data_IF_074712385861
#
_entry.id   IF_074712385861
#
_cell.length_a   1.000
_cell.length_b   1.000
_cell.length_c   1.000
_cell.angle_alpha   90.00
_cell.angle_beta   90.00
_cell.angle_gamma   90.00
#
_symmetry.space_group_name_H-M   'P 1'
#
loop_
_entity.id
_entity.type
_entity.pdbx_description
1 polymer ?
#
# COMPACT_ATOMS: atom_id res chain seq x y z
N UNK A 1 -9.18 1.31 -29.91
CA UNK A 1 -10.86 0.45 -29.52
C UNK A 1 -11.29 0.45 -28.10
N UNK A 2 -12.53 0.72 -27.92
CA UNK A 2 -13.30 1.02 -26.90
C UNK A 2 -14.04 -0.18 -26.46
N UNK A 3 -13.57 -1.41 -26.26
CA UNK A 3 -14.16 -2.32 -26.41
C UNK A 3 -14.85 -2.99 -24.69
N UNK A 4 -14.44 -2.21 -23.95
CA UNK A 4 -15.43 -2.12 -22.58
C UNK A 4 -15.19 -3.42 -21.50
N UNK A 5 -14.16 -4.23 -21.98
CA UNK A 5 -13.78 -5.14 -21.37
C UNK A 5 -13.34 -4.90 -19.92
N UNK A 6 -12.73 -3.37 -19.91
CA UNK A 6 -12.06 -2.95 -18.60
C UNK A 6 -13.05 -2.40 -17.69
N UNK A 7 -14.62 -3.01 -17.89
CA UNK A 7 -15.77 -1.95 -17.16
C UNK A 7 -16.11 -2.70 -16.22
N UNK A 8 -16.36 -3.70 -15.93
CA UNK A 8 -16.54 -4.78 -15.21
C UNK A 8 -15.69 -4.78 -13.54
N UNK A 9 -14.42 -4.42 -14.55
CA UNK A 9 -13.64 -4.71 -12.82
C UNK A 9 -12.71 -3.44 -12.82
N UNK A 10 -13.68 -2.18 -13.20
CA UNK A 10 -13.09 -1.13 -12.69
C UNK A 10 -14.40 -1.02 -11.36
N UNK A 11 -13.42 -0.15 -10.46
CA UNK A 11 -14.14 0.24 -8.80
C UNK A 11 -14.86 1.04 -8.99
N UNK A 12 -14.34 2.06 -9.47
CA UNK A 12 -15.23 3.69 -9.33
C UNK A 12 -16.26 3.91 -10.77
N UNK A 13 -16.17 2.52 -11.59
CA UNK A 13 -17.35 2.79 -12.65
C UNK A 13 -18.10 1.84 -12.04
N UNK A 14 -17.97 0.90 -11.13
CA UNK A 14 -19.42 -0.15 -10.32
C UNK A 14 -20.10 0.86 -9.74
N UNK A 15 -19.30 1.65 -8.83
CA UNK A 15 -19.47 2.70 -8.13
C UNK A 15 -20.36 3.97 -8.42
N UNK A 16 -19.92 4.66 -9.31
CA UNK A 16 -20.96 5.99 -9.55
C UNK A 16 -21.69 5.50 -11.23
N UNK A 17 -21.17 4.69 -11.79
CA UNK A 17 -22.00 3.91 -13.08
C UNK A 17 -22.57 5.00 -14.06
N UNK A 18 -21.28 5.98 -14.08
CA UNK A 18 -21.10 7.33 -15.00
C UNK A 18 -19.93 6.78 -16.06
N UNK A 19 -19.63 7.12 -16.86
CA UNK A 19 -18.50 7.06 -18.11
C UNK A 19 -17.46 7.29 -17.95
N UNK A 20 -17.43 8.86 -17.75
CA UNK A 20 -16.31 9.77 -17.45
C UNK A 20 -15.53 8.88 -16.41
N UNK A 21 -16.00 7.93 -15.11
CA UNK A 21 -15.34 7.55 -14.13
C UNK A 21 -14.74 5.93 -14.51
N UNK A 22 -15.32 5.31 -16.02
CA UNK A 22 -15.13 4.10 -16.72
C UNK A 22 -13.66 4.56 -16.89
N UNK A 23 -12.36 3.35 -17.20
CA UNK A 23 -11.12 3.26 -17.67
C UNK A 23 -11.41 3.84 -19.43
N UNK A 24 -12.32 3.42 -19.98
CA UNK A 24 -12.75 4.11 -21.53
C UNK A 24 -12.84 5.30 -21.14
N UNK A 25 -13.96 5.71 -20.97
CA UNK A 25 -14.12 7.10 -20.19
C UNK A 25 -13.32 8.01 -19.98
N UNK A 26 -12.07 7.70 -19.36
CA UNK A 26 -11.12 8.11 -18.25
C UNK A 26 -10.00 8.12 -19.70
N UNK A 27 -9.64 7.21 -20.90
CA UNK A 27 -8.72 7.25 -21.75
C UNK A 27 -9.55 8.60 -22.69
N UNK A 28 -10.46 8.61 -23.21
CA UNK A 28 -11.07 9.58 -23.89
C UNK A 28 -11.06 10.51 -23.48
N UNK A 29 -11.05 11.22 -22.15
CA UNK A 29 -11.14 12.15 -21.38
C UNK A 29 -9.04 12.76 -21.69
N UNK A 30 -8.11 12.03 -21.73
CA UNK A 30 -6.94 11.81 -21.60
C UNK A 30 -6.57 12.21 -23.19
N UNK A 31 -7.44 11.49 -24.15
CA UNK A 31 -7.54 12.07 -25.25
C UNK A 31 -7.76 13.91 -26.12
N UNK A 32 -9.10 13.61 -25.07
CA UNK A 32 -9.28 14.96 -25.55
C UNK A 32 -8.20 16.41 -24.87
N UNK A 33 -7.71 15.83 -23.76
CA UNK A 33 -6.58 16.78 -23.00
C UNK A 33 -5.36 16.81 -24.08
N UNK A 34 -4.92 15.61 -24.35
CA UNK A 34 -4.02 15.83 -24.98
C UNK A 34 -3.96 16.41 -26.52
N UNK A 35 -4.89 16.27 -26.87
CA UNK A 35 -5.57 16.89 -28.03
C UNK A 35 -5.65 18.35 -27.93
N UNK A 36 -6.05 19.35 -27.22
CA UNK A 36 -6.17 20.43 -26.45
C UNK A 36 -7.70 20.48 -27.08
N UNK A 37 -8.83 19.90 -27.12
CA UNK A 37 -10.47 19.94 -26.79
C UNK A 37 -10.91 20.30 -25.38
N UNK A 38 -9.83 19.85 -24.69
CA UNK A 38 -10.55 19.78 -23.29
C UNK A 38 -9.27 20.74 -22.39
N UNK A 39 -9.59 21.47 -21.61
CA UNK A 39 -8.53 22.63 -20.50
C UNK A 39 -8.50 21.20 -19.22
N UNK A 40 -7.19 21.72 -19.09
CA UNK A 40 -6.51 21.06 -17.72
C UNK A 40 -7.22 21.80 -16.55
N UNK A 41 -7.76 22.97 -16.81
CA UNK A 41 -8.59 23.24 -15.33
C UNK A 41 -9.41 23.00 -15.22
N UNK A 42 -10.60 22.52 -16.22
CA UNK A 42 -12.33 22.19 -16.25
C UNK A 42 -12.66 21.14 -15.01
N UNK A 43 -12.96 21.87 -14.56
CA UNK A 43 -13.77 21.28 -12.91
C UNK A 43 -14.16 19.59 -13.36
N UNK A 44 -14.64 19.15 -13.93
CA UNK A 44 -15.51 17.86 -14.38
C UNK A 44 -14.40 16.86 -14.88
N UNK A 45 -13.29 17.31 -15.84
CA UNK A 45 -12.47 16.72 -16.11
C UNK A 45 -11.63 16.58 -15.07
N UNK A 46 -11.36 17.23 -14.27
CA UNK A 46 -10.55 16.89 -13.15
C UNK A 46 -11.13 16.17 -11.67
N UNK A 47 -12.11 16.30 -12.20
CA UNK A 47 -13.24 14.97 -11.10
C UNK A 47 -13.20 13.70 -11.32
N UNK A 48 -13.12 13.08 -12.50
CA UNK A 48 -13.21 12.13 -12.91
C UNK A 48 -11.60 11.33 -13.20
N UNK A 49 -10.63 12.48 -13.54
CA UNK A 49 -9.22 11.96 -13.70
C UNK A 49 -8.50 11.77 -12.21
N UNK A 50 -9.14 12.14 -11.18
CA UNK A 50 -8.30 12.40 -9.82
C UNK A 50 -8.89 11.34 -9.07
N UNK A 51 -10.55 10.97 -9.42
CA UNK A 51 -11.37 10.11 -8.64
C UNK A 51 -11.05 8.74 -9.10
N UNK A 52 -9.77 8.60 -9.71
CA UNK A 52 -8.96 7.23 -10.21
C UNK A 52 -8.38 6.50 -9.17
N UNK A 53 -8.80 5.30 -8.49
CA UNK A 53 -8.01 4.92 -7.43
C UNK A 53 -6.71 4.50 -7.94
N UNK A 54 -6.26 4.24 -9.09
CA UNK A 54 -5.04 3.85 -9.42
C UNK A 54 -4.89 2.27 -9.31
N UNK A 55 -5.95 1.39 -9.43
CA UNK A 55 -5.93 0.04 -9.09
C UNK A 55 -5.13 -0.85 -10.19
N UNK A 56 -5.40 -0.33 -11.10
CA UNK A 56 -5.11 -0.78 -12.45
C UNK A 56 -5.91 -2.31 -13.30
N UNK A 57 -6.69 -2.31 -12.59
CA UNK A 57 -7.20 -3.65 -13.06
C UNK A 57 -7.60 -3.57 -14.30
N UNK A 58 -7.89 -2.48 -14.81
CA UNK A 58 -8.69 -2.32 -16.01
C UNK A 58 -7.38 -2.73 -16.98
N UNK A 59 -5.98 -2.49 -16.87
CA UNK A 59 -4.98 -2.21 -17.55
C UNK A 59 -4.80 -4.47 -17.53
N UNK A 60 -4.92 -4.62 -16.41
CA UNK A 60 -4.40 -6.08 -15.91
C UNK A 60 -5.50 -6.86 -17.08
N UNK A 61 -6.51 -6.46 -17.48
CA UNK A 61 -7.21 -7.49 -18.08
C UNK A 61 -7.67 -6.87 -19.65
N UNK A 62 -7.01 -5.78 -20.19
CA UNK A 62 -7.15 -5.43 -21.16
C UNK A 62 -5.91 -6.43 -22.04
N UNK A 63 -6.94 -6.85 -23.57
CA UNK A 63 -6.16 -6.93 -24.40
C UNK A 63 -4.91 -6.64 -25.17
N UNK A 64 -5.39 -5.26 -25.95
CA UNK A 64 -4.86 -4.52 -26.34
C UNK A 64 -3.20 -3.94 -25.29
N UNK A 65 -3.29 -4.68 -24.39
CA UNK A 65 -1.93 -4.15 -23.36
C UNK A 65 -2.10 -2.37 -22.91
N UNK A 66 -3.11 -1.36 -22.86
CA UNK A 66 -2.95 -0.39 -22.88
C UNK A 66 -2.78 0.18 -21.87
N UNK A 67 -1.30 0.62 -21.84
CA UNK A 67 -0.86 1.36 -20.28
C UNK A 67 -1.08 2.43 -19.43
N UNK A 68 -2.49 2.03 -18.91
CA UNK A 68 -3.53 2.96 -18.37
C UNK A 68 -2.74 3.61 -17.34
N UNK A 69 -2.02 3.02 -16.56
CA UNK A 69 -1.83 3.48 -14.92
C UNK A 69 -0.26 4.59 -15.60
N UNK A 70 0.44 4.40 -16.76
CA UNK A 70 1.54 5.63 -17.35
C UNK A 70 0.77 6.69 -17.61
N UNK A 71 -0.15 6.32 -18.53
CA UNK A 71 -1.22 7.45 -19.12
C UNK A 71 -1.78 8.19 -18.27
N UNK A 72 -2.38 7.49 -17.33
CA UNK A 72 -2.91 8.10 -16.03
C UNK A 72 -2.12 8.98 -15.07
N UNK A 73 -0.63 8.64 -14.92
CA UNK A 73 0.25 9.54 -14.16
C UNK A 73 0.30 10.65 -14.92
N UNK A 74 0.56 10.29 -16.63
CA UNK A 74 0.90 11.80 -17.29
C UNK A 74 0.21 12.88 -17.14
N UNK A 75 -1.97 12.12 -17.09
CA UNK A 75 -2.44 12.78 -17.21
C UNK A 75 -2.58 14.39 -15.82
N UNK A 76 -2.35 13.50 -14.82
CA UNK A 76 -2.65 13.96 -13.57
C UNK A 76 -0.95 15.14 -13.23
N UNK A 77 0.08 14.30 -14.45
CA UNK A 77 1.22 15.95 -14.20
C UNK A 77 0.39 17.10 -15.06
N UNK A 78 -0.07 16.74 -16.00
CA UNK A 78 -0.77 17.99 -16.97
C UNK A 78 -1.94 18.55 -15.51
N UNK A 79 -2.52 17.87 -15.58
CA UNK A 79 -3.06 18.28 -13.93
C UNK A 79 -2.73 19.50 -13.17
N UNK A 80 -1.53 18.74 -12.32
CA UNK A 80 -0.88 19.63 -11.51
C UNK A 80 0.06 20.59 -12.11
N UNK A 81 0.43 20.29 -13.45
CA UNK A 81 1.23 22.11 -13.88
C UNK A 81 0.35 22.82 -14.32
N UNK A 82 -0.96 22.52 -13.89
CA UNK A 82 -2.26 23.68 -14.65
C UNK A 82 -3.18 23.56 -13.77
N UNK A 83 -3.03 24.29 -12.46
CA UNK A 83 -4.33 23.82 -11.35
C UNK A 83 -4.90 25.25 -12.11
N UNK A 84 -6.07 24.36 -11.23
CA UNK A 84 -7.26 25.04 -11.22
C UNK A 84 -7.86 26.47 -10.57
N UNK A 85 -7.96 27.56 -11.44
CA UNK A 85 -7.81 29.19 -10.70
C UNK A 85 -9.22 29.18 -9.83
N UNK A 86 -9.98 28.31 -9.77
CA UNK A 86 -11.15 28.80 -8.34
C UNK A 86 -10.88 27.68 -7.29
N UNK A 87 -10.01 26.70 -6.93
CA UNK A 87 -9.88 25.90 -6.34
C UNK A 87 -9.48 26.80 -5.04
N UNK A 88 -9.99 26.70 -4.01
CA UNK A 88 -9.83 27.20 -2.65
C UNK A 88 -8.02 27.28 -2.12
N UNK A 89 -7.66 28.30 -2.23
CA UNK A 89 -5.90 28.09 -1.57
C UNK A 89 -5.50 27.18 -0.37
N UNK A 90 -6.82 26.87 0.63
CA UNK A 90 -6.71 26.24 1.29
C UNK A 90 -6.72 24.80 1.15
N UNK A 91 -7.68 24.05 -0.23
CA UNK A 91 -7.37 22.70 -0.45
C UNK A 91 -6.08 22.65 -0.79
N UNK A 92 -5.62 23.35 -1.77
CA UNK A 92 -4.20 23.38 -2.53
C UNK A 92 -2.76 23.31 -1.60
N UNK A 93 -2.95 23.73 -0.67
CA UNK A 93 -2.39 23.92 0.88
C UNK A 93 -2.77 22.55 1.41
N UNK A 94 -3.40 22.44 2.07
CA UNK A 94 -3.76 21.43 2.94
C UNK A 94 -3.13 19.96 1.93
N UNK A 95 -3.39 19.91 0.55
CA UNK A 95 -2.75 18.76 -0.67
C UNK A 95 -1.46 18.55 -0.17
N UNK A 96 -0.54 19.86 -0.58
CA UNK A 96 0.61 19.92 -0.87
C UNK A 96 1.22 19.86 0.73
N UNK A 97 0.47 19.97 1.81
CA UNK A 97 0.98 19.55 3.39
C UNK A 97 1.00 18.37 3.80
N UNK A 98 -0.21 17.82 3.20
CA UNK A 98 -0.21 16.24 3.24
C UNK A 98 0.80 15.42 2.44
N UNK A 99 1.22 15.77 1.62
CA UNK A 99 2.48 15.64 0.75
C UNK A 99 3.74 16.09 1.49
N UNK A 100 3.87 17.05 1.12
CA UNK A 100 5.28 17.07 2.47
C UNK A 100 5.46 16.41 3.84
N UNK A 101 3.98 16.39 4.53
CA UNK A 101 4.21 16.02 5.78
C UNK A 101 4.58 14.28 5.86
N UNK A 102 4.35 13.53 4.73
CA UNK A 102 4.59 12.21 4.35
C UNK A 102 6.06 12.24 3.81
N UNK A 103 6.81 13.06 3.21
CA UNK A 103 7.60 13.12 2.69
C UNK A 103 9.22 13.70 3.62
N UNK A 104 8.98 14.43 4.51
CA UNK A 104 9.76 15.00 5.66
C UNK A 104 9.62 14.17 6.60
N UNK A 105 10.90 13.20 7.39
CA UNK A 105 10.93 12.42 8.70
C UNK A 105 10.32 13.26 10.08
N UNK A 106 11.15 14.45 10.02
CA UNK A 106 10.47 15.30 11.14
C UNK A 106 9.39 15.96 10.94
N UNK A 107 8.67 15.93 9.91
CA UNK A 107 7.15 16.17 10.05
C UNK A 107 6.35 15.06 10.34
N UNK A 108 6.78 14.35 9.72
CA UNK A 108 6.21 12.75 10.08
C UNK A 108 5.91 12.40 11.77
N UNK A 109 7.10 12.62 12.01
CA UNK A 109 7.79 12.67 13.72
C UNK A 109 6.51 13.06 14.86
N UNK A 110 6.32 14.59 14.26
CA UNK A 110 5.78 15.34 14.88
C UNK A 110 4.09 15.06 14.17
N UNK A 111 3.91 14.93 13.20
CA UNK A 111 2.64 14.47 13.26
C UNK A 111 1.87 13.31 14.01
N UNK A 112 2.85 12.43 13.89
CA UNK A 112 2.80 10.69 15.02
C UNK A 112 2.40 11.69 16.30
N UNK A 113 3.12 12.50 17.28
CA UNK A 113 3.63 12.80 18.24
C UNK A 113 2.09 13.43 18.42
N UNK A 114 1.58 14.41 17.80
CA UNK A 114 0.50 15.37 17.82
C UNK A 114 -0.92 14.11 18.00
N UNK A 115 -0.55 13.37 16.94
CA UNK A 115 -1.91 12.66 16.33
C UNK A 115 -2.08 11.46 18.34
N UNK A 116 -1.12 10.62 18.34
CA UNK A 116 -0.85 10.35 19.79
C UNK A 116 -1.40 11.27 21.10
N UNK A 117 -0.92 12.29 21.09
CA UNK A 117 -1.27 13.44 22.28
C UNK A 117 -2.98 13.48 21.75
N UNK A 118 -3.50 13.82 20.69
CA UNK A 118 -4.51 14.29 20.73
C UNK A 118 -5.71 12.90 20.95
N UNK A 119 -5.00 11.92 20.62
CA UNK A 119 -5.64 10.50 21.35
C UNK A 119 -5.91 10.50 22.95
N UNK A 120 -4.70 10.67 23.39
CA UNK A 120 -4.24 10.75 24.78
C UNK A 120 -5.72 11.63 25.42
N UNK A 121 -5.52 12.93 24.80
CA UNK A 121 -6.69 14.29 25.36
C UNK A 121 -8.32 13.52 24.92
N UNK A 122 -8.62 13.22 24.18
CA UNK A 122 -10.25 12.69 23.73
C UNK A 122 -10.10 13.84 22.60
N UNK A 123 -9.11 14.55 22.21
CA UNK A 123 -9.94 16.10 21.21
C UNK A 123 -10.58 15.62 20.00
N UNK A 124 -10.20 14.13 19.78
CA UNK A 124 -10.93 13.47 18.99
C UNK A 124 -12.04 13.45 18.81
N UNK A 125 -12.82 13.38 20.19
CA UNK A 125 -14.43 13.63 20.27
C UNK A 125 -15.04 15.00 20.08
N UNK A 126 -14.34 16.17 19.64
CA UNK A 126 -15.03 17.46 19.36
C UNK A 126 -14.70 17.76 17.95
N UNK A 127 -14.26 16.75 17.40
CA UNK A 127 -13.79 16.84 15.59
C UNK A 127 -14.94 16.28 15.54
N UNK A 128 -15.90 17.34 14.32
CA UNK A 128 -16.91 16.22 13.41
C UNK A 128 -16.74 15.34 13.13
N UNK A 129 -17.54 14.19 12.90
CA UNK A 129 -16.99 12.66 12.11
C UNK A 129 -17.07 12.89 10.91
N UNK A 130 -16.08 12.04 9.87
CA UNK A 130 -16.41 12.14 8.68
C UNK A 130 -15.17 13.44 8.30
N UNK A 131 -14.61 14.64 8.86
CA UNK A 131 -14.10 15.91 8.38
C UNK A 131 -12.49 15.19 8.48
N UNK A 132 -11.56 15.57 7.30
CA UNK A 132 -10.38 14.90 7.52
C UNK A 132 -8.97 14.73 8.41
N UNK A 133 -9.67 15.66 9.26
CA UNK A 133 -8.58 15.18 10.27
C UNK A 133 -9.21 14.40 11.15
N UNK A 134 -10.70 14.17 11.91
CA UNK A 134 -11.25 12.95 12.21
C UNK A 134 -10.96 11.89 11.56
N UNK A 135 -10.80 11.86 10.14
CA UNK A 135 -10.48 10.52 9.37
C UNK A 135 -9.04 10.15 9.52
N UNK A 136 -8.36 11.12 9.67
CA UNK A 136 -6.60 11.21 9.63
C UNK A 136 -6.42 10.06 10.77
N UNK A 137 -7.12 10.74 12.03
CA UNK A 137 -6.72 10.21 13.29
C UNK A 137 -7.29 8.96 13.62
N UNK A 138 -8.57 8.68 13.12
CA UNK A 138 -9.34 7.51 13.19
C UNK A 138 -8.82 6.37 12.42
N UNK A 139 -8.20 6.33 10.96
CA UNK A 139 -7.38 5.52 10.42
C UNK A 139 -6.14 5.39 10.93
N UNK A 140 -5.58 6.15 11.85
CA UNK A 140 -3.94 5.66 12.47
C UNK A 140 -4.37 5.42 13.84
N UNK A 141 -5.01 5.53 14.00
CA UNK A 141 -5.28 5.04 15.96
C UNK A 141 -4.65 3.61 16.37
N UNK A 142 -4.75 2.56 15.58
CA UNK A 142 -4.58 1.44 15.28
C UNK A 142 -2.77 1.38 14.69
N UNK A 143 -2.36 2.34 14.13
CA UNK A 143 -0.72 2.14 13.46
C UNK A 143 0.31 3.03 14.41
N UNK A 144 -0.12 3.97 14.79
CA UNK A 144 0.64 4.63 15.97
C UNK A 144 1.41 4.13 16.99
N UNK A 145 2.36 3.62 16.40
CA UNK A 145 3.44 2.76 17.43
C UNK A 145 4.75 3.43 17.10
N UNK A 146 5.69 3.55 18.49
CA UNK A 146 6.90 3.70 18.14
C UNK A 146 7.87 3.68 17.41
N UNK A 147 8.74 4.36 16.81
CA UNK A 147 9.68 3.90 16.11
C UNK A 147 10.38 2.79 16.17
N UNK A 148 10.85 1.63 15.62
CA UNK A 148 11.17 0.22 15.56
C UNK A 148 12.23 -0.04 16.30
N UNK A 149 12.49 -0.90 17.12
CA UNK A 149 14.45 -1.21 16.96
C UNK A 149 14.82 -2.22 16.14
N UNK A 150 15.55 -1.28 15.54
CA UNK A 150 16.51 -2.06 14.60
C UNK A 150 17.66 -2.75 14.95
N UNK A 151 17.43 -3.78 15.83
CA UNK A 151 18.71 -4.09 16.73
C UNK A 151 18.54 -5.39 15.86
N UNK A 152 19.98 -6.31 15.59
CA UNK A 152 20.54 -7.42 15.18
C UNK A 152 20.36 -7.24 13.56
N UNK A 153 20.85 -6.42 13.14
CA UNK A 153 21.03 -5.65 11.48
C UNK A 153 22.67 -6.29 11.93
N UNK A 154 22.89 -6.07 9.87
CA UNK A 154 24.50 -6.36 10.14
C UNK A 154 25.01 -5.31 8.64
N UNK A 155 25.99 -5.42 8.72
CA UNK A 155 26.24 -4.26 7.54
C UNK A 155 26.21 -4.88 6.26
N UNK A 156 25.85 -3.77 4.91
CA UNK A 156 24.89 -3.94 3.51
C UNK A 156 26.09 -5.21 3.36
N UNK A 157 27.07 -4.75 3.46
CA UNK A 157 28.17 -6.10 2.59
C UNK A 157 28.10 -7.34 3.27
N UNK A 158 27.57 -7.67 4.28
CA UNK A 158 27.59 -8.60 4.88
C UNK A 158 26.20 -9.57 4.81
N UNK A 159 24.90 -8.72 4.00
CA UNK A 159 23.51 -8.78 4.12
C UNK A 159 23.59 -9.93 3.47
N UNK A 160 22.59 -11.05 3.68
CA UNK A 160 21.83 -11.69 2.95
C UNK A 160 20.58 -11.28 1.93
N UNK A 161 19.76 -10.27 2.68
CA UNK A 161 19.10 -9.27 2.04
C UNK A 161 19.33 -7.93 2.80
N UNK A 162 18.85 -6.72 1.83
CA UNK A 162 18.20 -5.20 2.50
C UNK A 162 16.50 -5.13 2.74
N UNK A 163 16.92 -4.50 3.79
CA UNK A 163 15.00 -4.24 4.06
C UNK A 163 14.82 -2.54 3.85
N UNK A 164 13.76 -2.31 2.95
CA UNK A 164 13.27 -0.59 2.54
C UNK A 164 12.50 -0.55 3.43
N UNK A 165 12.74 0.33 4.10
CA UNK A 165 12.08 0.73 5.32
C UNK A 165 10.58 1.83 4.97
N UNK A 166 10.92 2.12 3.86
CA UNK A 166 9.71 3.52 3.53
C UNK A 166 9.17 4.21 4.16
N UNK A 167 7.99 5.13 3.87
CA UNK A 167 7.85 6.24 5.09
C UNK A 167 6.56 5.92 5.68
N UNK A 168 6.11 4.66 5.45
CA UNK A 168 4.83 4.42 6.36
C UNK A 168 5.29 3.23 7.66
N UNK A 169 6.44 2.53 7.41
CA UNK A 169 7.24 1.48 8.14
C UNK A 169 7.25 2.11 9.36
N UNK A 170 8.14 3.19 9.39
CA UNK A 170 8.61 3.95 10.19
C UNK A 170 8.31 4.44 11.50
N UNK A 171 7.20 4.85 10.81
CA UNK A 171 5.77 6.22 11.70
C UNK A 171 4.69 5.58 11.97
N UNK A 172 3.85 4.96 11.13
CA UNK A 172 3.01 3.84 11.27
C UNK A 172 2.53 2.42 11.53
N UNK A 173 3.90 1.85 10.65
CA UNK A 173 3.74 0.40 10.96
C UNK A 173 5.50 -0.33 11.27
N UNK A 174 6.05 0.59 12.35
CA UNK A 174 7.20 0.40 12.77
C UNK A 174 7.20 -1.02 13.35
N UNK A 175 6.38 -1.97 14.51
CA UNK A 175 6.32 -3.33 14.43
C UNK A 175 5.82 -4.22 13.46
N UNK A 176 6.09 -3.82 12.26
CA UNK A 176 5.92 -4.75 11.01
C UNK A 176 7.16 -5.09 10.56
N UNK A 177 8.35 -3.54 10.63
CA UNK A 177 9.81 -4.10 10.40
C UNK A 177 10.68 -4.67 11.05
N UNK A 178 9.91 -4.94 13.06
CA UNK A 178 10.67 -5.40 13.98
C UNK A 178 10.27 -7.44 13.39
N UNK A 179 8.92 -6.94 13.25
CA UNK A 179 8.10 -8.31 13.17
C UNK A 179 9.19 -9.20 11.69
N UNK A 180 9.33 -8.18 10.50
CA UNK A 180 10.23 -9.10 9.47
C UNK A 180 11.44 -9.20 10.16
N UNK A 181 12.42 -8.40 10.66
CA UNK A 181 13.66 -8.61 11.21
C UNK A 181 13.38 -10.14 12.00
N UNK A 182 12.64 -10.02 13.14
CA UNK A 182 12.45 -11.36 13.77
C UNK A 182 11.90 -12.86 12.53
N UNK A 183 11.49 -12.27 11.92
CA UNK A 183 11.09 -13.75 10.74
C UNK A 183 12.57 -13.76 10.35
N UNK A 184 13.22 -13.10 9.41
CA UNK A 184 14.47 -13.32 8.71
C UNK A 184 15.48 -14.01 9.59
N UNK A 185 15.86 -13.16 10.71
CA UNK A 185 16.94 -13.71 11.48
C UNK A 185 16.15 -14.94 12.01
N UNK A 186 15.53 -15.50 12.73
CA UNK A 186 14.51 -16.80 13.37
C UNK A 186 15.06 -17.56 11.99
N UNK A 187 14.88 -17.51 10.82
CA UNK A 187 15.41 -17.91 9.53
C UNK A 187 16.88 -18.39 9.39
N UNK A 188 17.27 -17.79 9.90
CA UNK A 188 18.91 -17.57 9.92
C UNK A 188 19.39 -16.34 8.67
N UNK A 189 18.44 -15.69 8.29
CA UNK A 189 19.07 -14.54 7.10
C UNK A 189 20.01 -13.58 7.75
N UNK A 190 20.40 -12.69 7.59
CA UNK A 190 21.45 -11.88 8.12
C UNK A 190 21.31 -10.39 6.93
N UNK A 191 19.99 -9.95 7.93
CA UNK A 191 19.45 -8.65 7.53
C UNK A 191 20.30 -7.42 7.44
N UNK A 192 20.41 -6.30 6.59
CA UNK A 192 20.98 -5.06 7.00
C UNK A 192 19.82 -3.84 6.34
N UNK A 193 19.62 -2.62 7.38
CA UNK A 193 18.75 -2.20 7.03
C UNK A 193 19.41 -0.22 6.58
N UNK A 194 20.10 -0.54 5.43
CA UNK A 194 20.79 0.64 4.94
C UNK A 194 20.34 2.53 5.24
N UNK A 195 20.98 3.18 5.83
CA UNK A 195 20.62 4.61 6.14
C UNK A 195 20.14 5.35 5.05
N UNK A 196 19.55 6.76 4.97
CA UNK A 196 19.06 7.36 4.20
C UNK A 196 18.08 7.06 3.08
N UNK A 197 17.42 5.98 3.30
CA UNK A 197 16.28 5.29 2.48
C UNK A 197 15.39 6.63 3.22
N UNK A 198 14.15 6.99 2.01
CA UNK A 198 13.35 7.42 1.86
C UNK A 198 12.17 6.90 1.68
N UNK A 199 10.95 7.88 1.21
CA UNK A 199 9.78 7.52 0.68
C UNK A 199 10.02 6.83 -0.40
N UNK A 200 9.23 5.58 -0.99
CA UNK A 200 9.17 5.07 -2.46
C UNK A 200 9.30 5.88 -3.68
N UNK A 201 8.08 7.11 -3.22
CA UNK A 201 7.60 8.26 -4.23
C UNK A 201 6.41 7.34 -5.01
N UNK A 202 6.16 6.80 -4.89
CA UNK A 202 4.52 6.37 -5.25
C UNK A 202 3.18 7.86 -5.10
N UNK A 203 3.10 8.25 -4.03
CA UNK A 203 2.36 8.93 -3.68
C UNK A 203 2.70 10.20 -4.70
N UNK A 204 3.64 10.32 -4.88
CA UNK A 204 4.00 11.68 -5.79
C UNK A 204 4.03 11.05 -6.89
N UNK A 205 4.82 10.20 -7.60
CA UNK A 205 4.42 9.73 -8.96
C UNK A 205 2.77 9.60 -9.49
N UNK A 206 1.82 9.15 -8.54
CA UNK A 206 0.44 9.02 -8.84
C UNK A 206 -0.13 10.26 -8.55
N UNK A 207 0.49 10.99 -7.71
CA UNK A 207 0.30 12.57 -7.65
C UNK A 207 0.14 13.46 -9.10
N UNK A 208 0.93 13.10 -10.11
CA UNK A 208 1.30 14.13 -11.22
C UNK A 208 2.62 15.18 -10.59
N UNK A 209 3.42 14.49 -9.61
CA UNK A 209 4.97 15.14 -9.38
C UNK A 209 5.98 13.90 -9.87
N UNK A 210 6.50 14.09 -10.58
CA UNK A 210 6.89 12.69 -11.34
C UNK A 210 8.77 13.03 -10.83
N UNK A 211 9.15 14.62 -10.90
CA UNK A 211 10.48 15.02 -10.54
C UNK A 211 10.92 14.73 -9.11
N UNK A 212 9.61 15.31 -8.35
CA UNK A 212 10.08 14.76 -6.76
C UNK A 212 10.07 13.10 -6.40
N UNK A 213 9.15 12.17 -7.48
CA UNK A 213 9.48 10.86 -7.36
C UNK A 213 10.69 10.25 -7.70
N UNK A 214 11.08 11.05 -8.60
CA UNK A 214 12.38 10.50 -9.10
C UNK A 214 13.38 10.87 -8.40
N UNK A 215 13.31 12.13 -7.36
CA UNK A 215 14.42 12.32 -6.28
C UNK A 215 14.52 11.72 -5.63
N UNK A 216 13.43 11.05 -4.83
CA UNK A 216 13.55 10.20 -4.16
C UNK A 216 13.93 8.63 -4.53
N UNK A 217 13.12 8.53 -5.68
CA UNK A 217 13.75 6.90 -6.05
C UNK A 217 15.69 6.95 -5.71
N UNK A 218 16.25 8.27 -6.52
CA UNK A 218 17.49 8.29 -6.77
C UNK A 218 17.87 8.19 -5.39
N UNK A 219 17.89 9.14 -4.16
CA UNK A 219 18.14 8.95 -2.98
C UNK A 219 18.00 7.40 -2.48
N UNK A 220 17.32 6.64 -3.18
CA UNK A 220 16.97 4.76 -2.74
C UNK A 220 17.97 4.10 -3.19
N UNK A 221 18.13 4.59 -4.13
CA UNK A 221 19.35 3.62 -5.13
C UNK A 221 20.64 3.87 -4.58
N UNK A 222 21.22 5.24 -4.05
CA UNK A 222 21.82 5.62 -3.43
C UNK A 222 22.21 5.24 -1.82
N UNK A 223 20.79 5.03 -1.23
CA UNK A 223 21.36 4.22 0.44
C UNK A 223 21.29 3.13 -0.20
N UNK A 224 20.43 1.69 -1.07
CA UNK A 224 20.42 0.48 -1.59
C UNK A 224 21.44 0.08 -2.29
N UNK A 225 22.62 0.35 -2.24
CA UNK A 225 23.87 -0.35 -2.86
C UNK A 225 23.96 -1.70 -3.29
N UNK A 226 25.04 -2.09 -4.45
CA UNK A 226 25.13 -3.84 -4.73
C UNK A 226 24.10 -4.20 -5.07
N UNK A 227 23.97 -5.75 -4.84
CA UNK A 227 23.15 -6.60 -5.78
C UNK A 227 22.14 -7.91 -4.74
N UNK A 228 22.63 -7.36 -3.59
CA UNK A 228 21.41 -8.30 -2.74
C UNK A 228 20.50 -7.43 -2.49
N UNK A 229 18.92 -8.65 -2.62
CA UNK A 229 18.02 -8.50 -2.66
C UNK A 229 17.12 -7.60 -2.14
N UNK A 230 16.34 -6.68 -2.86
CA UNK A 230 16.29 -5.65 -1.44
C UNK A 230 14.44 -5.98 -1.18
N UNK A 231 13.84 -6.15 -0.02
CA UNK A 231 12.51 -6.75 0.97
C UNK A 231 12.32 -5.42 1.22
N UNK A 232 10.70 -5.12 0.37
CA UNK A 232 9.85 -4.31 0.85
C UNK A 232 8.53 -4.82 1.62
N UNK A 233 8.19 -4.53 2.68
CA UNK A 233 6.93 -4.94 3.26
C UNK A 233 5.73 -4.48 2.92
N UNK A 234 5.54 -3.22 2.03
CA UNK A 234 4.18 -3.11 1.29
C UNK A 234 4.40 -3.17 -0.19
N UNK A 235 3.35 -3.53 -0.48
CA UNK A 235 3.38 -4.20 -1.97
C UNK A 235 2.64 -3.03 -3.01
N UNK A 236 2.54 -1.70 -2.21
CA UNK A 236 2.84 -0.24 -3.24
C UNK A 236 4.37 0.33 -3.55
N UNK A 237 5.14 -0.02 -2.32
CA UNK A 237 6.18 0.52 -2.60
C UNK A 237 6.87 -0.38 -3.40
N UNK A 238 7.07 -2.28 -3.04
CA UNK A 238 7.58 -2.97 -4.26
C UNK A 238 7.15 -2.63 -5.65
N UNK A 239 5.95 -2.32 -5.84
CA UNK A 239 5.37 -1.87 -7.11
C UNK A 239 6.25 -1.13 -7.71
N UNK A 240 6.46 0.26 -6.91
CA UNK A 240 6.89 1.60 -7.31
C UNK A 240 8.32 1.12 -7.72
N UNK A 241 9.33 0.26 -6.47
CA UNK A 241 10.80 -0.05 -6.92
C UNK A 241 11.23 -0.52 -7.94
N UNK A 242 10.03 -1.12 -8.19
CA UNK A 242 10.44 -2.27 -9.47
C UNK A 242 9.71 -1.85 -10.80
N UNK A 243 9.12 -0.46 -10.58
CA UNK A 243 8.66 0.01 -11.81
C UNK A 243 9.49 1.22 -12.26
N UNK A 244 10.61 1.72 -11.35
CA UNK A 244 11.65 2.69 -12.06
C UNK A 244 12.53 2.81 -13.49
N UNK A 245 12.22 3.16 -13.98
CA UNK A 245 12.73 3.37 -15.40
C UNK A 245 14.28 2.88 -15.53
N UNK A 246 14.80 2.25 -15.90
CA UNK A 246 16.49 1.91 -15.52
C UNK A 246 17.22 1.90 -14.27
N UNK A 247 16.17 1.95 -13.69
CA UNK A 247 16.96 1.71 -11.95
C UNK A 247 17.64 0.26 -11.26
N UNK A 248 18.59 0.60 -10.92
CA UNK A 248 19.09 -0.57 -10.29
C UNK A 248 18.13 -1.24 -9.10
N UNK A 249 17.38 -1.00 -8.64
CA UNK A 249 16.27 -1.62 -7.90
C UNK A 249 15.33 -2.30 -8.31
N UNK A 250 14.83 -2.29 -9.55
CA UNK A 250 13.65 -2.91 -10.38
C UNK A 250 13.86 -4.01 -10.45
N UNK A 251 14.89 -4.69 -10.92
CA UNK A 251 15.00 -6.42 -10.68
C UNK A 251 15.46 -7.17 -9.39
N UNK A 252 15.79 -6.06 -8.15
CA UNK A 252 16.27 -7.40 -7.19
C UNK A 252 15.17 -6.46 -5.97
N UNK A 253 14.40 -5.60 -6.31
CA UNK A 253 12.85 -5.59 -5.46
C UNK A 253 11.93 -6.88 -5.16
N UNK A 254 11.40 -7.12 -4.09
CA UNK A 254 10.96 -8.21 -3.86
C UNK A 254 10.00 -8.09 -2.59
N UNK A 255 8.96 -8.56 -2.39
CA UNK A 255 8.40 -8.67 -1.22
C UNK A 255 8.84 -9.70 -0.18
N UNK A 256 8.73 -9.73 1.06
CA UNK A 256 9.02 -10.27 2.13
C UNK A 256 9.00 -12.01 1.85
N UNK A 257 7.19 -11.95 1.14
CA UNK A 257 6.82 -13.07 1.08
C UNK A 257 6.98 -13.99 -0.05
N UNK A 258 7.84 -13.70 -1.33
CA UNK A 258 8.41 -13.72 -2.44
C UNK A 258 10.13 -14.08 -1.68
N UNK A 259 10.66 -13.15 -1.34
CA UNK A 259 11.92 -13.75 -0.95
C UNK A 259 11.95 -14.81 0.02
N UNK A 260 10.93 -15.16 0.55
CA UNK A 260 10.94 -16.51 1.51
C UNK A 260 10.66 -17.69 1.07
N UNK A 261 9.52 -17.25 -0.21
CA UNK A 261 9.42 -18.34 -0.78
C UNK A 261 10.35 -18.91 -1.91
N UNK A 262 11.54 -18.42 -2.46
CA UNK A 262 12.34 -18.60 -2.93
C UNK A 262 13.78 -19.22 -2.04
N UNK A 263 13.60 -18.60 -0.69
CA UNK A 263 14.82 -19.10 -0.15
C UNK A 263 14.50 -20.66 0.65
N UNK A 264 13.35 -20.44 1.30
CA UNK A 264 12.84 -21.84 1.72
C UNK A 264 12.20 -22.39 0.81
N UNK A 265 13.19 -23.26 0.75
CA UNK A 265 12.98 -24.51 -0.49
C UNK A 265 12.50 -25.66 0.81
N UNK A 266 12.88 -25.95 1.22
CA UNK A 266 12.57 -26.80 2.45
C UNK A 266 11.05 -27.63 2.95
N UNK A 267 11.13 -28.83 2.23
CA UNK A 267 9.40 -29.44 2.85
C UNK A 267 9.94 -30.49 3.91
N UNK A 268 9.31 -30.43 5.25
CA UNK A 268 8.47 -29.21 5.53
C UNK A 268 9.42 -27.98 5.70
N UNK A 269 8.29 -26.87 5.75
CA UNK A 269 9.30 -25.27 6.35
C UNK A 269 9.86 -25.69 7.69
N UNK A 270 10.76 -25.20 8.41
CA UNK A 270 12.03 -25.33 9.09
C UNK A 270 11.00 -25.37 10.69
N UNK A 271 10.98 -26.45 11.83
CA UNK A 271 10.37 -26.63 12.32
C UNK A 271 10.32 -25.23 13.92
N UNK A 272 10.51 -23.77 13.06
CA UNK A 272 10.04 -22.71 14.15
C UNK A 272 9.13 -21.86 14.10
N UNK A 273 7.44 -22.80 13.26
CA UNK A 273 6.56 -22.27 13.38
C UNK A 273 5.37 -23.06 14.69
N UNK A 274 4.84 -22.30 15.12
CA UNK A 274 3.52 -22.77 16.08
C UNK A 274 2.71 -24.15 14.98
N UNK A 275 2.16 -24.47 15.86
CA UNK A 275 1.15 -25.71 15.38
C UNK A 275 -0.62 -25.32 15.54
N UNK A 276 -0.54 -24.14 16.56
CA UNK A 276 -1.92 -24.30 16.73
C UNK A 276 -3.28 -23.75 15.57
N UNK A 277 -4.16 -24.32 15.58
CA UNK A 277 -4.61 -23.92 14.49
C UNK A 277 -5.52 -22.19 14.38
N UNK A 278 -5.14 -22.01 13.14
CA UNK A 278 -5.95 -20.41 13.15
C UNK A 278 -6.62 -20.48 11.83
N UNK A 279 -7.37 -19.61 11.43
CA UNK A 279 -8.28 -19.31 10.24
C UNK A 279 -7.99 -17.81 9.84
N UNK A 280 -7.36 -17.95 8.67
CA UNK A 280 -7.21 -16.22 8.24
C UNK A 280 -7.59 -16.07 6.44
N UNK A 281 -8.10 -14.91 6.91
CA UNK A 281 -8.63 -14.50 5.21
C UNK A 281 -7.45 -13.95 4.82
N UNK A 282 -6.93 -14.11 3.36
CA UNK A 282 -5.58 -13.68 2.69
C UNK A 282 -6.55 -12.19 2.17
N UNK A 283 -6.53 -10.83 2.00
CA UNK A 283 -6.57 -9.57 1.13
C UNK A 283 -5.39 -9.83 0.10
N UNK A 284 -5.99 -9.63 -0.75
CA UNK A 284 -5.46 -9.24 -2.32
C UNK A 284 -5.39 -8.13 -2.44
N UNK A 285 -4.74 -7.57 -2.37
CA UNK A 285 -4.49 -5.69 -2.79
C UNK A 285 -4.32 -5.48 -4.24
N UNK A 286 -4.79 -4.40 -5.03
CA UNK A 286 -4.84 -4.60 -6.42
C UNK A 286 -3.26 -4.51 -7.06
N UNK A 287 -2.42 -3.75 -6.06
CA UNK A 287 -0.71 -3.83 -6.68
C UNK A 287 -0.03 -4.98 -6.79
N UNK A 288 -0.42 -5.69 -5.90
CA UNK A 288 0.05 -7.65 -5.31
C UNK A 288 -0.60 -8.16 -6.41
N UNK A 289 -2.46 -7.64 -7.26
CA UNK A 289 -2.74 -8.87 -7.91
C UNK A 289 -1.79 -8.17 -9.59
N UNK A 290 -2.50 -6.82 -10.22
CA UNK A 290 -2.30 -6.32 -10.99
C UNK A 290 -0.49 -5.72 -11.46
N UNK A 291 -0.28 -5.62 -10.38
CA UNK A 291 0.86 -4.56 -10.54
C UNK A 291 2.57 -6.16 -10.25
N UNK A 292 2.57 -6.32 -9.31
CA UNK A 292 3.16 -7.59 -8.75
C UNK A 292 3.31 -8.75 -9.28
N UNK A 293 2.02 -9.12 -9.54
CA UNK A 293 1.88 -10.56 -9.90
C UNK A 293 1.97 -10.94 -8.62
N UNK A 294 2.58 -11.23 -7.37
CA UNK A 294 3.18 -12.33 -6.53
C UNK A 294 2.15 -12.71 -5.58
N UNK A 295 0.73 -12.95 -5.63
CA UNK A 295 -0.58 -13.60 -5.00
C UNK A 295 0.01 -14.95 -4.70
N UNK A 296 0.57 -15.25 -6.00
CA UNK A 296 0.61 -17.33 -5.89
C UNK A 296 1.53 -17.18 -4.59
N UNK A 297 3.04 -16.39 -4.72
CA UNK A 297 3.90 -16.61 -3.48
C UNK A 297 3.29 -16.62 -2.01
N UNK A 298 2.63 -15.46 -2.12
CA UNK A 298 1.77 -15.18 -0.44
C UNK A 298 1.31 -16.59 0.19
N UNK A 299 -0.06 -16.57 -1.21
CA UNK A 299 -0.81 -17.84 -0.53
C UNK A 299 0.20 -18.80 -0.31
N UNK A 300 0.75 -19.72 -1.59
CA UNK A 300 1.69 -20.85 -0.90
C UNK A 300 2.24 -20.45 -0.02
N UNK A 301 2.96 -19.34 0.23
CA UNK A 301 3.74 -19.26 1.76
C UNK A 301 2.76 -19.54 3.04
N UNK A 302 1.75 -18.99 2.98
CA UNK A 302 0.85 -19.27 3.92
C UNK A 302 -0.02 -20.23 4.12
N UNK A 303 0.19 -21.49 3.14
CA UNK A 303 -0.64 -22.50 3.24
C UNK A 303 0.32 -23.77 3.77
N UNK A 304 1.72 -23.42 3.41
CA UNK A 304 2.71 -24.04 3.91
C UNK A 304 2.79 -23.74 5.68
N UNK A 305 2.39 -23.05 6.43
CA UNK A 305 2.40 -22.99 7.47
C UNK A 305 1.71 -23.99 8.51
N UNK A 306 2.20 -24.09 9.50
CA UNK A 306 2.05 -25.24 10.00
C UNK A 306 -0.08 -24.73 11.00
N UNK A 307 -0.79 -25.33 10.82
CA UNK A 307 -1.96 -24.55 11.25
C UNK A 307 -3.13 -23.97 10.79
N UNK A 308 -2.41 -23.43 9.82
CA UNK A 308 -2.57 -22.08 8.95
C UNK A 308 -3.86 -22.80 8.21
N UNK A 309 -5.27 -22.43 8.22
CA UNK A 309 -6.00 -22.61 7.07
C UNK A 309 -6.58 -20.90 6.20
N UNK A 310 -6.66 -21.16 5.18
CA UNK A 310 -6.87 -19.91 4.80
C UNK A 310 -8.27 -19.83 4.39
N UNK A 311 -9.44 -19.10 4.30
CA UNK A 311 -10.71 -18.79 4.26
C UNK A 311 -10.86 -18.60 2.49
N UNK A 312 -12.11 -18.98 1.81
CA UNK A 312 -12.33 -18.99 0.70
C UNK A 312 -12.71 -16.94 0.26
N UNK A 313 -11.77 -16.40 -0.20
CA UNK A 313 -11.71 -14.58 -0.76
C UNK A 313 -12.89 -14.52 -1.95
N UNK A 314 -12.76 -15.68 -2.74
CA UNK A 314 -12.83 -15.84 -4.06
C UNK A 314 -13.99 -14.21 -4.91
N UNK A 315 -15.16 -14.22 -3.84
CA UNK A 315 -16.05 -12.53 -3.90
C UNK A 315 -15.83 -11.33 -3.57
N UNK A 316 -14.41 -11.26 -2.95
CA UNK A 316 -14.00 -10.37 -2.40
C UNK A 316 -13.66 -9.49 -3.79
N UNK A 317 -14.13 -8.01 -3.50
CA UNK A 317 -14.16 -6.81 -4.91
C UNK A 317 -12.68 -6.59 -4.80
N UNK A 318 -12.09 -6.37 -6.15
CA UNK A 318 -10.69 -6.22 -6.69
C UNK A 318 -9.92 -4.76 -6.23
N UNK A 319 -10.55 -3.77 -5.34
CA UNK A 319 -10.06 -2.69 -4.57
C UNK A 319 -11.04 -2.35 -3.16
N UNK A 320 -10.16 -2.31 -2.36
CA UNK A 320 -10.28 -2.10 -0.81
C UNK A 320 -10.77 -0.84 -0.52
N UNK A 321 -10.96 0.03 -1.90
CA UNK A 321 -10.99 2.20 -1.96
C UNK A 321 -9.92 2.70 -1.24
N UNK A 322 -8.79 2.08 -0.42
CA UNK A 322 -7.85 2.87 -0.16
C UNK A 322 -7.32 4.04 -1.12
N UNK A 323 -6.87 3.44 -2.10
CA UNK A 323 -6.51 4.06 -3.15
C UNK A 323 -5.46 5.69 -3.30
N UNK A 324 -4.24 5.27 -2.29
CA UNK A 324 -3.67 6.29 -2.54
C UNK A 324 -4.15 6.88 -1.35
N UNK A 325 -4.76 8.46 -1.58
CA UNK A 325 -4.96 9.05 -0.56
C UNK A 325 -6.99 9.63 -0.44
N UNK A 326 -7.96 8.49 -1.32
CA UNK A 326 -8.79 8.26 -1.32
C UNK A 326 -9.56 8.27 -0.50
N UNK A 327 -8.86 7.68 0.67
CA UNK A 327 -9.83 7.53 1.83
C UNK A 327 -9.90 8.34 2.77
N UNK A 328 -9.33 9.65 2.17
CA UNK A 328 -9.60 10.50 2.93
C UNK A 328 -9.83 12.13 2.22
N UNK A 329 -9.83 11.85 0.48
CA UNK A 329 -10.85 12.50 -0.38
C UNK A 329 -11.80 11.89 -0.26
N UNK A 330 -12.36 11.36 -0.80
CA UNK A 330 -13.43 10.59 -1.18
C UNK A 330 -14.02 9.62 -0.16
N UNK A 331 -14.49 9.75 0.72
CA UNK A 331 -14.80 8.96 1.93
C UNK A 331 -15.49 8.18 1.83
N UNK A 332 -16.81 8.41 0.99
CA UNK A 332 -18.09 7.67 0.93
C UNK A 332 -17.59 6.79 -0.20
N UNK A 333 -17.22 6.63 -1.03
CA UNK A 333 -16.70 5.76 -2.27
C UNK A 333 -15.80 4.75 -1.21
N UNK A 334 -14.79 5.43 -0.50
CA UNK A 334 -13.53 4.59 -0.03
C UNK A 334 -14.39 3.45 0.70
N UNK A 335 -14.74 3.88 1.85
CA UNK A 335 -15.72 3.39 3.20
C UNK A 335 -16.40 2.20 2.21
N UNK A 336 -17.42 2.64 1.42
CA UNK A 336 -18.31 1.36 0.81
C UNK A 336 -17.39 0.43 0.17
N UNK A 337 -16.44 0.54 -0.50
CA UNK A 337 -16.05 -0.03 -1.42
C UNK A 337 -15.03 -0.85 0.24
N UNK A 338 -14.39 -0.98 0.71
CA UNK A 338 -13.72 -1.15 2.37
C UNK A 338 -14.67 -2.40 2.95
N UNK A 339 -15.88 -1.82 2.86
CA UNK A 339 -17.24 -2.44 3.72
C UNK A 339 -17.41 -3.36 2.93
N UNK A 340 -17.67 -3.28 1.40
CA UNK A 340 -18.25 -4.76 0.65
C UNK A 340 -16.44 -5.82 0.81
N UNK A 341 -15.59 -5.10 0.60
CA UNK A 341 -14.38 -5.89 0.90
C UNK A 341 -14.38 -6.91 2.09
N UNK A 342 -14.47 -6.06 3.22
CA UNK A 342 -14.25 -6.34 4.55
C UNK A 342 -15.53 -7.64 4.99
N UNK A 343 -16.67 -7.57 3.99
CA UNK A 343 -17.93 -8.34 4.44
C UNK A 343 -17.82 -9.55 3.33
N UNK A 344 -17.01 -9.33 2.10
CA UNK A 344 -16.24 -10.86 1.93
C UNK A 344 -15.04 -11.04 2.81
N UNK A 345 -14.33 -10.72 3.32
CA UNK A 345 -13.36 -11.39 3.92
C UNK A 345 -13.39 -12.23 5.23
N UNK A 346 -14.36 -11.50 5.32
CA UNK A 346 -15.13 -12.14 7.12
C UNK A 346 -15.97 -12.86 6.68
N UNK A 347 -16.73 -13.10 5.60
CA UNK A 347 -17.64 -13.98 5.46
C UNK A 347 -17.80 -15.19 5.51
N UNK A 348 -16.33 -16.32 6.19
CA UNK A 348 -16.30 -17.34 6.79
C UNK A 348 -15.66 -17.69 7.99
N UNK A 349 -16.18 -16.07 8.34
CA UNK A 349 -15.63 -16.01 10.53
C UNK A 349 -14.11 -16.42 10.73
N UNK A 350 -12.54 -15.73 9.97
CA UNK A 350 -11.92 -15.63 9.72
C UNK A 350 -11.32 -15.23 11.27
N UNK A 351 -10.51 -15.69 11.87
CA UNK A 351 -9.84 -15.32 13.38
C UNK A 351 -8.92 -14.17 13.01
N UNK A 352 -8.48 -13.61 12.04
CA UNK A 352 -7.68 -12.28 11.55
C UNK A 352 -7.70 -12.48 9.75
N UNK A 353 -7.46 -11.26 9.47
CA UNK A 353 -7.50 -11.16 7.87
C UNK A 353 -5.71 -10.60 8.08
N UNK A 354 -5.07 -10.75 6.82
CA UNK A 354 -3.28 -10.60 6.57
C UNK A 354 -3.87 -9.93 4.68
N UNK A 355 -2.95 -8.46 5.01
CA UNK A 355 -2.93 -7.59 4.03
C UNK A 355 -1.48 -7.09 3.76
N UNK A 356 -0.99 -7.34 2.57
CA UNK A 356 0.03 -7.02 2.34
C UNK A 356 0.37 -5.70 1.56
N UNK A 357 -0.81 -4.63 2.12
CA UNK A 357 -0.62 -3.70 1.46
C UNK A 357 -0.99 -2.28 3.20
N UNK A 358 0.16 -1.40 3.02
CA UNK A 358 -0.17 -0.44 4.32
C UNK A 358 -1.41 -0.16 4.32
N UNK A 359 -2.04 0.64 2.73
CA UNK A 359 -2.61 1.79 2.67
C UNK A 359 -4.31 0.50 2.61
N UNK A 360 -4.59 -0.76 2.41
CA UNK A 360 -5.14 -1.43 2.45
C UNK A 360 -5.26 -1.35 3.67
N UNK A 361 -4.11 -2.22 4.50
CA UNK A 361 -4.46 -2.29 6.19
C UNK A 361 -5.20 -1.58 6.76
N UNK A 362 -4.43 -0.26 6.52
CA UNK A 362 -5.13 1.24 7.90
C UNK A 362 -5.70 0.90 7.51
N UNK A 363 -7.07 1.51 6.29
CA UNK A 363 -7.98 1.68 6.07
C UNK A 363 -9.27 0.26 6.41
N UNK A 364 -8.68 -0.94 6.05
CA UNK A 364 -10.23 -2.28 6.30
C UNK A 364 -9.50 -2.76 7.76
N UNK A 365 -8.78 -2.02 8.62
CA UNK A 365 -8.48 -2.22 10.11
C UNK A 365 -9.51 -0.88 10.78
N UNK A 366 -9.12 0.06 10.15
CA UNK A 366 -9.84 1.36 11.17
C UNK A 366 -12.20 0.33 10.81
N UNK A 367 -12.03 -0.05 9.97
CA UNK A 367 -13.47 -0.65 9.19
C UNK A 367 -13.85 -1.58 10.22
N UNK A 368 -12.59 -2.66 10.58
CA UNK A 368 -12.73 -3.67 11.08
C UNK A 368 -12.89 -4.04 12.49
N UNK A 369 -12.17 -2.63 13.46
CA UNK A 369 -12.65 -2.00 14.55
C UNK A 369 -13.48 -1.92 14.76
N UNK A 370 -14.28 -1.07 14.23
CA UNK A 370 -15.62 -0.72 13.84
C UNK A 370 -16.42 -0.85 14.50
N UNK A 371 -16.62 -2.51 13.52
CA UNK A 371 -17.46 -3.37 13.36
C UNK A 371 -17.35 -4.77 14.41
N UNK A 372 -16.31 -4.22 15.56
CA UNK A 372 -16.14 -5.35 16.64
C UNK A 372 -15.22 -6.79 15.82
N UNK A 373 -14.61 -6.62 14.53
CA UNK A 373 -14.32 -7.96 13.51
C UNK A 373 -12.92 -7.90 13.94
N UNK A 374 -12.20 -9.03 13.09
CA UNK A 374 -11.04 -9.85 13.10
C UNK A 374 -9.94 -8.50 12.80
N UNK A 375 -8.61 -8.42 13.54
CA UNK A 375 -7.48 -8.12 12.99
C UNK A 375 -6.93 -7.92 11.69
N UNK A 376 -6.69 -7.17 11.60
CA UNK A 376 -5.64 -6.81 9.92
C UNK A 376 -4.22 -6.63 10.41
N UNK A 377 -3.45 -7.43 9.71
CA UNK A 377 -2.34 -7.85 10.33
C UNK A 377 -1.57 -7.29 8.67
N UNK A 378 0.01 -7.39 8.82
CA UNK A 378 1.03 -7.29 7.19
C UNK A 378 1.15 -9.00 7.78
N UNK A 379 2.27 -9.52 6.48
CA UNK A 379 2.41 -10.80 6.32
C UNK A 379 3.39 -10.64 7.49
N UNK A 380 4.24 -10.15 7.68
CA UNK A 380 5.82 -9.91 8.45
C UNK A 380 5.02 -9.87 10.08
N UNK A 381 3.84 -9.18 10.47
CA UNK A 381 3.56 -9.48 11.64
C UNK A 381 2.72 -10.53 11.59
N UNK A 382 2.29 -11.32 11.12
CA UNK A 382 1.10 -12.73 10.86
C UNK A 382 2.60 -13.35 11.06
N UNK A 383 3.50 -13.81 9.99
CA UNK A 383 4.31 -14.84 10.43
C UNK A 383 5.34 -14.63 11.77
N UNK A 384 5.61 -13.62 12.11
CA UNK A 384 6.30 -13.41 13.50
C UNK A 384 4.83 -13.47 14.64
N UNK A 385 3.93 -13.89 14.18
CA UNK A 385 3.14 -14.36 15.53
C UNK A 385 3.26 -15.30 15.42
N UNK A 386 3.63 -16.36 14.64
CA UNK A 386 3.53 -17.97 14.23
C UNK A 386 4.54 -18.60 14.33
N UNK A 387 5.93 -17.55 14.88
CA UNK A 387 7.19 -18.37 15.49
C UNK A 387 7.39 -18.93 16.55
N UNK A 388 7.69 -19.88 16.71
CA UNK A 388 7.75 -20.53 18.05
C UNK A 388 9.18 -19.66 18.68
N UNK A 389 8.76 -19.18 20.25
CA UNK A 389 9.44 -18.72 21.07
C UNK A 389 10.16 -19.27 21.85
N UNK A 390 10.85 -20.75 21.72
CA UNK A 390 10.99 -21.87 22.25
C UNK A 390 12.22 -22.08 21.40
N UNK A 391 12.21 -21.80 19.67
CA UNK A 391 13.59 -21.81 19.37
C UNK A 391 14.49 -20.71 19.07
N UNK A 392 14.57 -19.98 20.16
CA UNK A 392 15.11 -18.80 20.01
C UNK A 392 16.10 -18.62 21.25
N UNK A 393 16.27 -19.68 21.85
CA UNK A 393 16.92 -20.02 23.18
C UNK A 393 18.36 -21.17 22.79
N UNK A 394 18.60 -21.17 22.03
CA UNK A 394 19.79 -22.02 21.35
C UNK A 394 20.49 -21.24 20.57
#
# INVERSE_FOLDING_TARGET
MHCGLCLPHCPTYAWHRVEGDSPRGRLTLMQGLAQGRLEPQAHRLREHLEGCLGCRSCEAVCPARVPFGALMDRAREILEENPEEDRPATARWRQSLQASALRHEPLRALGGIAARAARKTGVQRWLRPGQPLWRTLDHTRASLAPAPRLADTVAPEHADALLFTGCMDRFFTGPDLEAALAVLNALGFRVAVPRGQVCCGALEQHGGRPQTASALQQRNEAALTGETPVIALDSGCEATLREIPNGRLGGRSMSLTRFLSEHIKAEPVPPTWRTSPVRVALHLPCTLRNVTRETRNLTALLQRLPGVTLTDVSGAPNCCGAGGTAMLALPEMSDGLGAATLDALTADAPEMIVSPNVGCSVHLRALAEDRGGPSVLSPARFLASRLDSSASAT
#
